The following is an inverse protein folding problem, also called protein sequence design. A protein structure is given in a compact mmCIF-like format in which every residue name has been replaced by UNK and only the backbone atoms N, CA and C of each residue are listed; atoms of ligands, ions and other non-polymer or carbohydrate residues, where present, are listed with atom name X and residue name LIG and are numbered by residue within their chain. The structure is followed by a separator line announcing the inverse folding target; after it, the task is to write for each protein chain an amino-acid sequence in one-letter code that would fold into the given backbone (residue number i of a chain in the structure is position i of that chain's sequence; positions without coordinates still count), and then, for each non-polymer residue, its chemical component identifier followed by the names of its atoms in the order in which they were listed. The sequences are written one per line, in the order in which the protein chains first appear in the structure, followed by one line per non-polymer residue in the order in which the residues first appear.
data_IF_298362737377
#
_entry.id   IF_298362737377
#
_cell.length_a   1.000
_cell.length_b   1.000
_cell.length_c   1.000
_cell.angle_alpha   90.00
_cell.angle_beta   90.00
_cell.angle_gamma   90.00
#
_symmetry.space_group_name_H-M   'P 1'
#
loop_
_entity.id
_entity.type
_entity.pdbx_description
1 polymer ?
#
# COMPACT_ATOMS: atom_id res chain seq x y z
N UNK A 1 -17.70 22.90 7.31
CA UNK A 1 -17.38 22.90 5.61
C UNK A 1 -18.43 23.04 4.91
N UNK A 2 -18.41 23.98 4.15
CA UNK A 2 -19.65 24.39 3.44
C UNK A 2 -18.99 24.36 1.66
N UNK A 3 -20.04 23.45 1.25
CA UNK A 3 -20.22 23.05 0.23
C UNK A 3 -19.10 23.56 -0.96
N UNK A 4 -19.12 24.86 -0.84
CA UNK A 4 -18.19 26.12 -1.55
C UNK A 4 -17.12 25.86 -1.32
N UNK A 5 -16.78 25.90 -0.60
CA UNK A 5 -14.87 25.23 0.99
C UNK A 5 -14.61 24.22 0.11
N UNK A 6 -15.62 22.95 0.17
CA UNK A 6 -14.83 21.88 -0.75
C UNK A 6 -14.43 21.48 -2.03
N UNK A 7 -15.50 22.66 -3.22
CA UNK A 7 -15.07 22.97 -4.41
C UNK A 7 -13.93 23.70 -4.51
N UNK A 8 -13.30 24.41 -3.70
CA UNK A 8 -12.45 25.11 -4.16
C UNK A 8 -10.98 24.38 -3.96
N UNK A 9 -10.92 24.02 -2.86
CA UNK A 9 -9.92 22.77 -2.87
C UNK A 9 -9.83 21.60 -3.98
N UNK A 10 -11.04 21.34 -4.18
CA UNK A 10 -10.88 19.87 -5.50
C UNK A 10 -10.31 20.92 -6.49
N UNK A 11 -10.65 22.16 -6.58
CA UNK A 11 -10.11 22.65 -8.16
C UNK A 11 -9.07 23.00 -8.21
N UNK A 12 -8.30 23.22 -6.76
CA UNK A 12 -6.81 23.37 -5.87
C UNK A 12 -5.95 22.72 -6.76
N UNK A 13 -4.72 23.23 -8.17
CA UNK A 13 -3.89 22.18 -8.56
C UNK A 13 -2.93 21.50 -8.11
N UNK A 14 -2.80 22.32 -6.35
CA UNK A 14 -1.93 21.22 -5.64
C UNK A 14 -2.71 20.20 -4.72
N UNK A 15 -3.63 20.58 -4.87
CA UNK A 15 -4.31 19.31 -3.98
C UNK A 15 -4.77 18.09 -5.30
N UNK A 16 -4.77 18.46 -6.94
CA UNK A 16 -5.17 17.18 -7.76
C UNK A 16 -4.00 16.79 -8.02
N UNK A 17 -2.97 17.49 -7.99
CA UNK A 17 -1.20 16.70 -7.99
C UNK A 17 -1.25 15.60 -6.69
N UNK A 18 -1.48 15.82 -5.48
CA UNK A 18 -1.67 15.24 -4.81
C UNK A 18 -2.19 13.99 -4.69
N UNK A 19 -3.72 14.16 -4.89
CA UNK A 19 -4.37 13.09 -5.42
C UNK A 19 -3.87 11.85 -6.21
N UNK A 20 -3.40 12.72 -7.43
CA UNK A 20 -2.95 11.93 -7.99
C UNK A 20 -1.56 11.13 -8.15
N UNK A 21 -0.53 11.87 -7.20
CA UNK A 21 0.75 10.78 -6.89
C UNK A 21 0.44 9.81 -5.88
N UNK A 22 -0.34 10.18 -5.43
CA UNK A 22 -0.80 9.61 -4.08
C UNK A 22 -1.74 8.16 -4.42
N UNK A 23 -2.58 8.44 -5.65
CA UNK A 23 -3.43 7.19 -6.14
C UNK A 23 -2.59 6.41 -6.65
N UNK A 24 -1.32 6.92 -7.88
CA UNK A 24 -0.50 6.46 -8.65
C UNK A 24 0.58 5.27 -7.57
N UNK A 25 0.83 5.88 -6.77
CA UNK A 25 1.67 5.24 -5.50
C UNK A 25 0.69 3.68 -4.98
N UNK A 26 -1.25 4.30 -4.37
CA UNK A 26 -1.43 2.92 -4.19
C UNK A 26 -1.75 2.11 -4.86
N UNK A 27 -1.78 2.50 -6.04
CA UNK A 27 -2.21 1.51 -7.77
C UNK A 27 -0.77 1.00 -7.65
N UNK A 28 0.61 1.30 -7.72
CA UNK A 28 1.62 0.31 -7.90
C UNK A 28 1.70 -0.35 -6.80
N UNK A 29 1.53 -0.71 -5.40
CA UNK A 29 1.66 -1.21 -4.26
C UNK A 29 0.09 -2.76 -4.63
N UNK A 30 -0.76 -2.31 -5.35
CA UNK A 30 -1.98 -2.84 -5.22
C UNK A 30 -1.65 -3.92 -6.61
N UNK A 31 -0.60 -3.51 -7.72
CA UNK A 31 -0.38 -3.88 -8.41
C UNK A 31 0.54 -5.34 -8.10
N UNK A 32 1.92 -4.77 -7.09
CA UNK A 32 2.61 -5.74 -6.64
C UNK A 32 2.08 -6.96 -5.95
N UNK A 33 0.95 -6.79 -4.82
CA UNK A 33 0.07 -7.33 -4.50
C UNK A 33 -0.36 -8.40 -5.17
N UNK A 34 -1.15 -7.83 -6.18
CA UNK A 34 -1.94 -8.71 -6.86
C UNK A 34 -1.04 -9.99 -7.56
N UNK A 35 -0.01 -9.24 -8.22
CA UNK A 35 1.33 -10.33 -8.40
C UNK A 35 1.96 -11.75 -7.72
N UNK A 36 1.86 -10.66 -6.17
CA UNK A 36 2.21 -11.84 -5.30
C UNK A 36 1.82 -12.68 -4.88
N UNK A 37 0.25 -12.54 -4.60
CA UNK A 37 -1.21 -13.05 -4.96
C UNK A 37 -1.11 -14.18 -5.41
N UNK A 38 -1.47 -14.06 -6.91
CA UNK A 38 -1.58 -14.73 -8.05
C UNK A 38 0.24 -15.55 -8.31
N UNK A 39 0.82 -15.19 -7.88
CA UNK A 39 2.09 -16.17 -7.93
C UNK A 39 2.20 -17.09 -7.09
N UNK A 40 1.52 -16.89 -5.73
CA UNK A 40 1.73 -17.65 -4.68
C UNK A 40 0.35 -18.68 -4.75
N UNK A 41 -1.01 -18.48 -5.97
CA UNK A 41 -1.85 -19.51 -6.18
C UNK A 41 -1.23 -20.45 -6.84
N UNK A 42 -0.70 -19.67 -7.90
CA UNK A 42 -0.51 -20.57 -9.20
C UNK A 42 0.85 -21.81 -8.84
N UNK A 43 2.16 -20.82 -7.74
CA UNK A 43 2.61 -21.76 -7.33
C UNK A 43 1.82 -22.93 -6.75
N UNK A 44 0.85 -23.11 -5.80
CA UNK A 44 -0.07 -23.90 -4.97
C UNK A 44 -0.63 -24.56 -6.14
N UNK A 45 -0.80 -24.34 -7.04
CA UNK A 45 -1.90 -24.77 -7.98
C UNK A 45 -0.95 -25.81 -8.80
N UNK A 46 0.18 -25.53 -9.08
CA UNK A 46 1.33 -26.15 -10.14
C UNK A 46 1.90 -27.18 -9.70
N UNK A 47 2.37 -26.75 -8.46
CA UNK A 47 3.60 -27.51 -7.17
C UNK A 47 2.93 -27.78 -5.91
N UNK A 48 1.93 -28.38 -5.88
CA UNK A 48 1.80 -28.34 -4.48
C UNK A 48 2.29 -29.36 -3.57
N UNK A 49 3.26 -30.04 -4.07
CA UNK A 49 3.83 -31.29 -2.95
C UNK A 49 5.07 -30.53 -2.77
N UNK A 50 5.60 -29.43 -3.53
CA UNK A 50 6.99 -28.42 -2.78
C UNK A 50 6.68 -28.17 -1.86
N UNK A 51 5.46 -27.15 -1.54
CA UNK A 51 4.79 -26.74 -0.04
C UNK A 51 4.27 -28.04 1.17
N UNK A 52 3.75 -29.03 0.15
CA UNK A 52 3.73 -29.93 1.62
C UNK A 52 4.67 -30.90 1.48
N UNK A 53 6.55 -30.64 0.83
CA UNK A 53 7.71 -31.15 1.74
C UNK A 53 7.95 -31.12 2.95
N UNK A 54 8.10 -32.00 3.84
CA UNK A 54 9.18 -31.56 4.66
C UNK A 54 10.19 -31.36 4.90
N UNK A 55 10.38 -29.86 5.57
CA UNK A 55 11.92 -29.17 5.62
C UNK A 55 13.20 -29.69 6.36
N UNK A 56 13.28 -31.11 6.79
CA UNK A 56 13.41 -32.27 6.96
C UNK A 56 12.94 -33.42 7.33
N UNK A 57 13.57 -34.71 7.80
CA UNK A 57 12.85 -35.70 7.65
C UNK A 57 12.25 -36.20 9.25
N UNK A 58 12.82 -35.45 10.43
CA UNK A 58 12.35 -35.24 11.43
C UNK A 58 11.33 -34.01 11.99
N UNK A 59 11.42 -33.29 10.72
CA UNK A 59 10.59 -32.05 10.68
C UNK A 59 9.11 -32.13 10.45
N UNK A 60 8.16 -31.59 11.26
CA UNK A 60 6.62 -31.47 11.38
C UNK A 60 6.05 -30.61 10.36
N UNK A 61 7.15 -29.47 10.19
CA UNK A 61 6.57 -28.52 9.26
C UNK A 61 7.14 -28.52 7.97
N UNK A 62 6.78 -28.67 6.74
CA UNK A 62 6.63 -28.37 5.15
C UNK A 62 7.19 -26.91 5.39
N UNK A 63 7.73 -26.77 3.77
CA UNK A 63 8.11 -25.45 3.16
C UNK A 63 7.21 -24.50 2.87
N UNK A 64 6.30 -24.88 2.71
CA UNK A 64 4.73 -24.05 3.24
C UNK A 64 4.70 -23.43 4.24
N UNK A 65 4.99 -23.32 5.27
CA UNK A 65 5.00 -22.45 6.23
C UNK A 65 6.12 -21.13 6.50
N UNK A 66 7.47 -21.68 5.89
CA UNK A 66 8.38 -20.82 5.32
C UNK A 66 8.07 -19.78 4.66
N UNK A 67 7.44 -20.06 3.70
CA UNK A 67 6.53 -19.33 2.63
C UNK A 67 5.51 -17.96 2.95
N UNK A 68 5.07 -18.70 3.71
CA UNK A 68 3.49 -18.31 4.20
C UNK A 68 4.16 -17.38 4.63
N UNK A 69 5.17 -17.36 5.64
CA UNK A 69 5.26 -16.34 7.14
C UNK A 69 6.11 -15.27 5.66
N UNK A 70 6.88 -15.65 5.06
CA UNK A 70 7.41 -14.37 4.15
C UNK A 70 6.42 -13.69 3.79
N UNK A 71 5.18 -14.29 2.70
CA UNK A 71 4.10 -13.52 2.38
C UNK A 71 3.82 -12.38 3.58
N UNK A 72 3.79 -12.94 4.62
CA UNK A 72 2.86 -12.42 5.69
C UNK A 72 3.84 -11.09 6.45
N UNK A 73 5.18 -11.21 6.14
CA UNK A 73 6.02 -10.14 6.55
C UNK A 73 6.19 -9.52 5.55
N UNK A 74 6.05 -9.79 4.16
CA UNK A 74 6.33 -9.35 3.16
C UNK A 74 4.58 -8.31 3.25
N UNK A 75 3.68 -8.87 3.18
CA UNK A 75 2.96 -7.57 3.21
C UNK A 75 2.82 -6.69 4.80
N UNK A 76 3.14 -6.90 5.53
CA UNK A 76 3.57 -5.81 6.23
C UNK A 76 4.49 -4.80 6.53
N UNK A 77 5.59 -5.20 6.03
CA UNK A 77 6.36 -3.98 5.25
C UNK A 77 5.85 -3.49 4.15
N UNK A 78 5.13 -3.72 2.95
CA UNK A 78 4.42 -2.93 2.31
C UNK A 78 3.29 -2.27 2.87
N UNK A 79 2.89 -2.80 3.79
CA UNK A 79 1.93 -1.86 4.81
C UNK A 79 2.41 -0.69 5.39
N UNK A 80 3.33 -0.74 5.86
CA UNK A 80 4.49 0.07 6.37
C UNK A 80 4.91 1.26 5.37
N UNK A 81 5.88 0.84 4.40
CA UNK A 81 6.22 1.72 3.39
C UNK A 81 5.06 2.80 2.68
N UNK A 82 4.08 1.82 2.91
CA UNK A 82 3.12 2.79 2.27
C UNK A 82 2.48 3.79 3.37
N UNK A 83 2.24 3.56 4.28
CA UNK A 83 2.10 4.48 5.67
C UNK A 83 2.93 5.39 5.92
N UNK A 84 4.44 5.18 5.41
CA UNK A 84 5.47 5.85 5.89
C UNK A 84 5.45 6.95 4.57
N UNK A 85 5.14 5.98 3.58
CA UNK A 85 5.24 7.76 2.48
C UNK A 85 4.03 8.29 2.11
N UNK A 86 2.82 7.68 2.82
CA UNK A 86 1.39 8.63 2.77
C UNK A 86 1.58 9.58 3.81
N UNK A 87 2.20 9.34 5.17
CA UNK A 87 2.14 10.50 6.17
C UNK A 87 3.34 11.05 5.84
N UNK A 88 4.37 11.13 5.01
CA UNK A 88 5.61 12.31 4.65
C UNK A 88 4.80 13.25 3.42
N UNK A 89 4.22 12.61 2.98
CA UNK A 89 3.77 13.61 1.49
C UNK A 89 2.53 14.53 1.76
N UNK A 90 1.27 13.59 2.78
CA UNK A 90 0.35 14.33 3.49
C UNK A 90 0.50 15.42 4.40
N UNK A 91 1.47 15.29 5.54
CA UNK A 91 1.45 15.84 6.24
C UNK A 91 1.74 17.37 5.89
N UNK A 92 2.61 17.77 4.69
CA UNK A 92 3.40 19.03 4.64
C UNK A 92 2.44 19.91 3.61
N UNK A 93 1.63 18.83 2.62
CA UNK A 93 0.60 19.63 2.04
C UNK A 93 -1.04 20.02 2.99
N UNK A 94 -1.09 19.47 3.51
CA UNK A 94 -1.84 19.54 4.72
C UNK A 94 -1.85 20.83 5.21
N UNK A 95 -0.39 21.10 5.31
CA UNK A 95 -0.04 22.07 6.43
C UNK A 95 -0.31 23.46 5.39
N UNK A 96 0.81 23.26 4.28
CA UNK A 96 0.31 24.77 3.47
C UNK A 96 -0.86 24.66 2.48
N UNK A 97 -1.83 23.61 2.87
CA UNK A 97 -3.34 24.03 2.57
C UNK A 97 -4.43 24.61 3.50
N UNK A 98 -3.73 24.31 4.61
CA UNK A 98 -4.58 25.36 5.80
C UNK A 98 -4.04 26.63 6.00
N UNK A 99 -2.73 26.85 6.21
CA UNK A 99 -2.21 28.65 5.70
C UNK A 99 -2.54 29.00 4.53
N UNK A 100 -2.86 28.33 3.24
CA UNK A 100 -3.45 29.45 2.23
C UNK A 100 -5.14 29.58 2.56
N UNK A 101 -5.44 28.74 3.22
CA UNK A 101 -6.93 28.70 3.14
C UNK A 101 -7.17 29.91 4.42
N UNK A 102 -6.24 30.04 5.19
CA UNK A 102 -6.26 30.98 6.03
C UNK A 102 -6.31 32.76 5.77
N UNK A 103 -5.08 32.58 4.54
CA UNK A 103 -4.64 33.94 3.82
C UNK A 103 -5.90 34.43 3.01
N UNK A 104 -7.13 33.35 2.85
CA UNK A 104 -7.91 34.01 2.02
C UNK A 104 -9.36 34.26 2.80
N UNK A 105 -9.19 33.83 3.87
CA UNK A 105 -10.01 33.92 4.80
C UNK A 105 -10.21 34.96 6.14
N UNK A 106 -8.60 35.97 5.57
CA UNK A 106 -8.48 37.02 6.84
C UNK A 106 -8.40 38.22 5.24
#
# INVERSE_FOLDING_TARGET
MTQEQVQLIKNNPKYQKLVSTRSKFAWTLTIIMLVVYYAFILFIAFSPETLGTKISPDAMATWGIPIGIAIIVFAFAMTGVYVRRANGEFDGLLNDLKIDIEKEMN
#
